data_IF_041340788788
#
_entry.id   IF_041340788788
#
_cell.length_a   1.000
_cell.length_b   1.000
_cell.length_c   1.000
_cell.angle_alpha   90.00
_cell.angle_beta   90.00
_cell.angle_gamma   90.00
#
_symmetry.space_group_name_H-M   'P 1'
#
loop_
_entity.id
_entity.type
_entity.pdbx_description
1 polymer ?
#
# COMPACT_ATOMS: atom_id res chain seq x y z
N UNK A 1 12.31 -0.03 13.16
CA UNK A 1 10.99 -0.61 13.68
C UNK A 1 11.16 -0.81 14.97
N UNK A 2 11.48 -1.97 15.54
CA UNK A 2 11.83 -1.95 16.73
C UNK A 2 12.09 -0.53 17.87
N UNK A 3 12.80 -0.08 17.50
CA UNK A 3 13.76 0.73 18.18
C UNK A 3 12.29 2.00 18.12
N UNK A 4 11.73 2.39 17.26
CA UNK A 4 10.21 2.72 16.98
C UNK A 4 8.88 2.45 17.89
N UNK A 5 9.04 1.01 18.17
CA UNK A 5 7.99 0.53 18.77
C UNK A 5 8.20 0.61 20.51
N UNK A 6 9.59 0.92 20.93
CA UNK A 6 10.23 0.96 22.65
C UNK A 6 10.11 -0.66 22.88
N UNK A 7 9.77 -0.95 23.89
CA UNK A 7 9.77 -2.16 24.71
C UNK A 7 8.53 -3.10 24.44
N UNK A 8 8.18 -3.52 23.46
CA UNK A 8 7.31 -4.78 23.36
C UNK A 8 6.80 -5.90 24.07
N UNK A 9 7.23 -5.88 25.12
CA UNK A 9 7.29 -7.61 25.52
C UNK A 9 6.05 -7.58 26.46
N UNK A 10 5.60 -6.23 26.68
CA UNK A 10 4.09 -6.08 27.49
C UNK A 10 2.72 -6.54 26.51
N UNK A 11 2.93 -6.83 25.40
CA UNK A 11 1.90 -6.66 24.40
C UNK A 11 1.76 -8.76 24.19
N UNK A 12 2.97 -9.54 24.60
CA UNK A 12 3.59 -10.79 24.21
C UNK A 12 1.84 -11.66 24.17
N UNK A 13 1.19 -11.61 25.53
CA UNK A 13 0.03 -12.32 25.26
C UNK A 13 -0.75 -12.10 24.05
N UNK A 14 -1.59 -10.41 23.60
CA UNK A 14 -1.84 -10.43 22.65
C UNK A 14 -1.34 -10.39 21.52
N UNK A 15 -0.17 -10.59 21.26
CA UNK A 15 0.73 -10.97 20.00
C UNK A 15 0.56 -12.39 19.83
N UNK A 16 0.70 -13.37 20.74
CA UNK A 16 0.36 -14.62 20.43
C UNK A 16 -1.06 -14.86 20.25
N UNK A 17 -1.91 -14.27 20.85
CA UNK A 17 -3.59 -14.25 20.17
C UNK A 17 -3.45 -14.29 18.90
N UNK A 18 -3.10 -13.11 18.78
CA UNK A 18 -3.41 -12.59 17.47
C UNK A 18 -2.60 -13.24 16.34
N UNK A 19 -1.52 -13.82 16.57
CA UNK A 19 -0.89 -14.44 15.51
C UNK A 19 -1.46 -15.96 15.17
N UNK A 20 -2.23 -16.20 16.07
CA UNK A 20 -2.98 -17.68 16.36
C UNK A 20 -4.02 -17.43 15.19
N UNK A 21 -4.57 -16.53 15.36
CA UNK A 21 -5.98 -16.35 14.66
C UNK A 21 -5.94 -15.41 13.32
N UNK A 22 -5.17 -14.74 13.13
CA UNK A 22 -5.45 -14.03 11.96
C UNK A 22 -4.11 -14.00 11.39
N UNK A 23 -2.78 -14.75 11.25
CA UNK A 23 -2.25 -14.76 10.80
C UNK A 23 -1.95 -15.74 10.38
N UNK A 24 -1.85 -16.35 8.81
CA UNK A 24 -2.13 -17.65 7.94
C UNK A 24 -0.84 -18.05 8.27
N UNK A 25 -0.54 -19.97 8.46
CA UNK A 25 0.36 -20.39 8.98
C UNK A 25 1.65 -20.45 7.93
N UNK A 26 1.23 -20.33 6.95
CA UNK A 26 2.35 -20.07 5.58
C UNK A 26 3.29 -18.72 6.12
N UNK A 27 2.55 -17.92 6.38
CA UNK A 27 3.47 -16.30 6.93
C UNK A 27 3.95 -16.50 8.18
N UNK A 28 3.17 -17.37 9.03
CA UNK A 28 4.44 -17.67 10.21
C UNK A 28 5.56 -18.50 9.88
N UNK A 29 5.63 -19.66 9.08
CA UNK A 29 6.83 -20.51 8.37
C UNK A 29 7.50 -19.37 7.90
N UNK A 30 6.82 -18.52 7.10
CA UNK A 30 7.89 -17.60 6.58
C UNK A 30 9.01 -16.75 7.52
N UNK A 31 7.92 -15.93 8.61
CA UNK A 31 8.44 -15.58 9.56
C UNK A 31 9.66 -15.95 10.38
N UNK A 32 9.83 -17.26 10.44
CA UNK A 32 10.51 -18.41 11.34
C UNK A 32 11.69 -18.69 10.16
N UNK A 33 11.47 -18.49 9.06
CA UNK A 33 12.52 -18.72 7.70
C UNK A 33 13.51 -17.21 7.53
N UNK A 34 12.87 -16.03 7.82
CA UNK A 34 12.99 -14.97 8.12
C UNK A 34 14.73 -14.82 9.34
N UNK A 35 13.53 -15.20 10.54
CA UNK A 35 14.22 -15.35 11.95
C UNK A 35 15.69 -15.76 11.93
N UNK A 36 15.99 -16.91 11.16
CA UNK A 36 17.38 -17.68 10.64
C UNK A 36 18.57 -17.03 10.17
N UNK A 37 18.31 -15.41 9.91
CA UNK A 37 19.45 -14.62 9.04
C UNK A 37 18.91 -13.53 9.91
N UNK A 38 18.46 -13.37 11.18
CA UNK A 38 18.17 -12.31 11.99
C UNK A 38 18.74 -12.27 13.51
N UNK A 39 19.19 -11.97 14.32
CA UNK A 39 18.99 -12.10 15.74
C UNK A 39 17.34 -12.01 16.84
N UNK A 40 16.66 -11.07 15.99
CA UNK A 40 15.18 -11.06 16.15
C UNK A 40 14.21 -11.94 16.47
N UNK A 41 13.39 -12.32 17.73
CA UNK A 41 12.38 -13.34 18.08
C UNK A 41 11.32 -13.13 16.40
N UNK A 42 10.70 -14.65 16.54
CA UNK A 42 9.37 -14.44 15.85
C UNK A 42 8.48 -13.25 15.89
N UNK A 43 8.15 -13.13 17.08
CA UNK A 43 7.15 -11.84 17.60
C UNK A 43 7.60 -10.32 17.31
N UNK A 44 9.17 -10.28 17.31
CA UNK A 44 9.83 -9.40 17.11
C UNK A 44 9.65 -8.86 15.47
N UNK A 45 9.53 -9.76 14.53
CA UNK A 45 9.20 -9.69 13.45
C UNK A 45 8.07 -9.32 12.93
N UNK A 46 7.39 -10.51 13.53
CA UNK A 46 5.72 -10.05 13.15
C UNK A 46 5.35 -8.83 13.61
N UNK A 47 5.81 -8.09 14.49
CA UNK A 47 5.70 -6.97 14.90
C UNK A 47 5.85 -5.92 14.02
N UNK A 48 6.62 -5.97 13.45
CA UNK A 48 6.94 -5.19 12.38
C UNK A 48 6.40 -4.93 11.36
N UNK A 49 6.15 -6.34 11.03
CA UNK A 49 5.08 -6.48 10.07
C UNK A 49 3.35 -6.48 10.07
N UNK A 50 3.29 -5.76 11.45
CA UNK A 50 2.05 -5.44 11.79
C UNK A 50 2.24 -3.73 11.81
N UNK A 51 3.52 -3.54 11.83
CA UNK A 51 3.48 -1.69 11.75
C UNK A 51 3.13 -1.01 11.26
N UNK A 52 2.03 -1.13 10.17
CA UNK A 52 1.68 -0.15 9.23
C UNK A 52 0.00 -0.09 10.63
N UNK A 53 -0.54 -1.29 10.80
CA UNK A 53 -1.63 -1.14 11.73
C UNK A 53 -1.87 -0.13 12.95
N UNK A 54 -0.44 -0.79 13.62
CA UNK A 54 -0.19 0.43 14.57
C UNK A 54 0.48 2.10 14.52
N UNK A 55 1.06 1.82 13.31
CA UNK A 55 1.68 3.59 13.63
C UNK A 55 1.20 3.68 12.30
N UNK A 56 0.07 3.74 11.80
CA UNK A 56 -0.57 3.93 10.22
C UNK A 56 -0.50 6.03 10.51
N UNK A 57 -0.32 6.50 11.46
CA UNK A 57 0.14 7.85 11.42
C UNK A 57 0.81 8.90 10.94
N UNK A 58 2.01 8.22 10.65
CA UNK A 58 3.64 8.36 10.61
C UNK A 58 3.63 8.11 8.82
N UNK A 59 2.79 7.69 7.97
CA UNK A 59 2.86 7.60 6.95
C UNK A 59 2.06 8.89 5.74
N UNK A 60 2.81 9.20 5.39
CA UNK A 60 2.22 9.77 3.77
C UNK A 60 2.00 9.13 2.76
N UNK A 61 1.30 9.00 1.73
CA UNK A 61 1.09 8.42 0.06
C UNK A 61 0.22 9.09 -0.60
N UNK A 62 0.93 9.23 -1.81
CA UNK A 62 0.19 9.71 -3.14
C UNK A 62 0.42 8.98 -3.95
N UNK A 63 -0.95 8.01 -4.55
CA UNK A 63 -1.27 7.31 -5.49
C UNK A 63 -1.90 7.97 -6.59
N UNK A 64 -1.57 7.68 -7.83
CA UNK A 64 -2.57 7.89 -9.46
C UNK A 64 -2.51 6.90 -10.19
N UNK A 65 -3.36 7.22 -11.13
CA UNK A 65 -3.39 6.65 -12.83
C UNK A 65 -4.08 7.57 -13.56
N UNK A 66 -3.57 7.88 -14.78
CA UNK A 66 -4.02 8.79 -16.04
C UNK A 66 -4.71 7.29 -16.49
N UNK A 67 -5.80 7.38 -17.06
CA UNK A 67 -6.68 6.50 -18.16
C UNK A 67 -6.62 6.78 -19.21
N UNK A 68 -5.43 6.10 -19.84
CA UNK A 68 -5.53 6.81 -21.88
C UNK A 68 -5.53 5.22 -22.21
N UNK A 69 -6.08 5.45 -23.51
CA UNK A 69 -6.45 3.92 -24.16
C UNK A 69 -4.88 3.72 -24.51
N UNK A 70 -3.76 4.48 -24.55
CA UNK A 70 -2.50 3.43 -24.68
C UNK A 70 -1.74 2.53 -23.61
N UNK A 71 -1.24 3.16 -22.15
CA UNK A 71 -0.94 2.32 -21.55
C UNK A 71 -1.51 2.11 -19.97
N UNK A 72 -1.31 1.26 -19.53
CA UNK A 72 -2.58 1.68 -17.99
C UNK A 72 -1.13 1.51 -17.15
N UNK A 73 -1.30 2.49 -16.27
CA UNK A 73 0.37 2.83 -16.00
C UNK A 73 -0.32 3.72 -14.29
N UNK A 74 0.06 3.02 -13.27
CA UNK A 74 -0.09 3.37 -11.67
C UNK A 74 1.29 3.94 -10.92
N UNK A 75 0.83 4.79 -10.44
CA UNK A 75 1.91 5.54 -10.45
C UNK A 75 2.13 5.55 -8.38
N UNK A 76 3.01 5.70 -7.68
CA UNK A 76 2.80 6.21 -6.45
C UNK A 76 4.49 7.03 -5.86
N UNK A 77 4.31 7.61 -4.50
CA UNK A 77 5.02 8.20 -3.26
C UNK A 77 4.45 7.37 -2.64
N UNK A 78 5.52 6.56 -1.77
CA UNK A 78 5.22 6.30 -0.56
C UNK A 78 6.24 7.47 0.62
N UNK A 79 5.48 7.52 1.67
CA UNK A 79 6.39 8.51 1.91
C UNK A 79 6.25 7.92 3.61
N UNK A 80 7.25 7.48 4.19
CA UNK A 80 7.60 7.30 5.37
C UNK A 80 8.39 7.46 6.10
N UNK A 81 8.53 8.01 7.44
CA UNK A 81 9.83 8.47 8.18
C UNK A 81 10.39 7.40 8.67
N UNK A 82 12.00 7.62 8.34
CA UNK A 82 13.04 6.47 8.81
C UNK A 82 14.17 7.02 8.83
N UNK A 83 14.76 6.98 10.07
CA UNK A 83 15.71 7.29 11.19
C UNK A 83 17.29 6.99 9.65
N UNK A 84 17.89 8.00 9.81
CA UNK A 84 19.31 7.79 8.35
C UNK A 84 18.81 7.31 6.95
N UNK A 85 17.26 7.55 6.90
CA UNK A 85 17.32 6.95 5.38
C UNK A 85 17.13 5.46 5.00
N UNK A 86 16.84 4.82 6.05
CA UNK A 86 17.35 3.62 6.14
C UNK A 86 16.09 2.68 5.26
N UNK A 87 14.38 2.91 5.35
CA UNK A 87 14.34 2.32 4.55
C UNK A 87 14.17 2.32 3.03
N UNK A 88 14.62 3.76 2.55
CA UNK A 88 14.98 3.94 1.23
C UNK A 88 16.11 3.30 0.82
N UNK A 89 17.21 2.88 1.25
CA UNK A 89 18.20 2.66 1.18
C UNK A 89 18.20 1.03 1.01
N UNK A 90 17.29 0.67 1.55
CA UNK A 90 17.00 -0.95 1.22
C UNK A 90 15.96 -1.53 0.79
N UNK A 91 15.02 -0.14 -0.10
CA UNK A 91 13.92 -0.62 -0.59
C UNK A 91 14.33 -1.42 -1.98
N UNK A 92 13.50 -2.41 -2.59
CA UNK A 92 13.46 -3.06 -3.36
C UNK A 92 12.45 -4.08 -4.15
N UNK A 93 12.85 -4.80 -5.54
CA UNK A 93 11.12 -5.30 -5.77
C UNK A 93 11.68 -6.77 -5.54
N UNK A 94 10.53 -7.10 -5.25
CA UNK A 94 10.83 -8.46 -4.90
C UNK A 94 10.00 -9.58 -5.77
N UNK A 95 10.10 -10.74 -6.12
CA UNK A 95 9.61 -11.28 -7.25
C UNK A 95 8.91 -12.60 -6.52
N UNK A 96 7.84 -12.87 -6.29
CA UNK A 96 7.13 -14.50 -6.22
C UNK A 96 6.51 -15.09 -7.00
N UNK A 97 7.41 -16.26 -7.40
CA UNK A 97 7.64 -16.83 -8.22
C UNK A 97 6.74 -18.72 -7.86
N UNK A 98 6.04 -19.24 -8.72
CA UNK A 98 5.51 -20.81 -8.76
C UNK A 98 5.99 -21.05 -9.70
N UNK A 99 6.45 -22.51 -9.73
CA UNK A 99 7.35 -23.00 -10.89
C UNK A 99 8.00 -22.27 -11.73
N UNK A 100 8.94 -21.66 -11.49
CA UNK A 100 9.88 -20.51 -12.28
C UNK A 100 8.62 -19.61 -12.78
N UNK A 101 7.67 -19.10 -12.56
CA UNK A 101 6.69 -18.09 -13.45
C UNK A 101 6.31 -16.94 -12.17
N UNK A 102 6.75 -15.95 -12.66
CA UNK A 102 6.51 -14.56 -11.77
C UNK A 102 4.67 -14.89 -11.27
N UNK A 103 4.23 -14.94 -10.45
CA UNK A 103 2.76 -14.87 -10.15
C UNK A 103 2.48 -13.60 -9.52
N UNK A 104 3.41 -12.94 -8.80
CA UNK A 104 3.65 -11.18 -8.23
C UNK A 104 4.64 -11.15 -7.97
N UNK A 105 4.54 -9.29 -7.90
CA UNK A 105 6.36 -8.45 -7.70
C UNK A 105 5.85 -7.86 -6.84
N UNK A 106 6.43 -7.28 -5.58
CA UNK A 106 6.07 -6.29 -4.66
C UNK A 106 7.24 -5.60 -4.52
N UNK A 107 7.08 -4.05 -3.87
CA UNK A 107 7.90 -3.19 -3.50
C UNK A 107 7.69 -3.24 -2.22
N UNK A 108 9.13 -3.40 -1.16
CA UNK A 108 9.31 -3.62 0.03
C UNK A 108 10.97 -3.60 0.83
N UNK A 109 11.20 -4.44 2.19
CA UNK A 109 11.99 -4.42 2.46
C UNK A 109 12.14 -5.71 2.70
N UNK A 110 13.46 -6.42 3.11
CA UNK A 110 13.95 -7.34 3.61
C UNK A 110 13.55 -7.71 5.23
N UNK A 111 12.82 -9.10 5.34
CA UNK A 111 11.84 -9.14 6.90
C UNK A 111 10.58 -8.89 6.52
N UNK A 112 9.89 -7.63 5.87
CA UNK A 112 9.04 -7.32 5.52
C UNK A 112 8.11 -8.10 4.49
N UNK A 113 7.49 -8.27 5.09
CA UNK A 113 6.20 -9.84 5.00
C UNK A 113 5.16 -9.39 4.03
N UNK A 114 4.10 -8.74 4.86
CA UNK A 114 3.53 -7.66 3.86
C UNK A 114 3.56 -6.92 2.89
N UNK A 115 2.88 -6.41 2.21
CA UNK A 115 2.92 -6.04 0.90
C UNK A 115 1.99 -4.37 1.34
N UNK A 116 2.70 -3.55 0.89
CA UNK A 116 2.00 -2.30 0.40
C UNK A 116 1.85 -1.48 -1.00
N UNK A 117 2.59 -2.08 -1.92
CA UNK A 117 2.43 -2.36 -3.13
C UNK A 117 3.38 -3.22 -3.99
N UNK A 118 2.27 -3.47 -4.86
CA UNK A 118 2.58 -5.49 -5.54
C UNK A 118 1.50 -4.99 -6.66
N UNK A 119 2.07 -5.65 -7.06
CA UNK A 119 1.42 -6.23 -9.18
C UNK A 119 1.24 -7.63 -9.12
N UNK A 120 -0.08 -8.07 -9.76
CA UNK A 120 0.17 -9.30 -9.97
C UNK A 120 0.54 -9.36 -11.78
N UNK A 121 0.88 -10.23 -11.71
CA UNK A 121 1.65 -10.51 -13.30
C UNK A 121 0.76 -10.46 -14.11
N UNK A 122 0.94 -9.76 -15.23
CA UNK A 122 -0.23 -9.12 -16.35
C UNK A 122 -1.72 -9.10 -15.87
N UNK A 123 -2.34 -8.78 -14.62
CA UNK A 123 -3.48 -8.91 -13.98
C UNK A 123 -3.67 -7.23 -13.47
N UNK A 124 -3.39 -7.01 -12.68
CA UNK A 124 -3.12 -5.79 -11.74
C UNK A 124 -2.23 -5.55 -10.81
N UNK A 125 -2.25 -4.35 -10.34
CA UNK A 125 -1.35 -3.76 -8.99
C UNK A 125 -2.12 -3.11 -8.04
N UNK A 126 -1.94 -2.88 -6.98
CA UNK A 126 -2.71 -2.71 -5.78
C UNK A 126 -1.51 -1.54 -5.03
N UNK A 127 -1.74 -0.88 -4.90
CA UNK A 127 -1.09 0.55 -3.38
C UNK A 127 -2.20 0.30 -1.96
N UNK A 128 -1.59 0.79 -1.36
CA UNK A 128 -2.23 0.73 0.09
C UNK A 128 -1.54 2.63 0.77
N UNK A 129 -2.48 3.15 0.63
CA UNK A 129 -2.72 4.79 1.44
C UNK A 129 -2.99 5.07 2.75
N UNK A 130 -2.32 5.46 3.70
CA UNK A 130 -2.81 5.58 4.72
C UNK A 130 -4.15 6.12 5.03
N UNK A 131 -5.00 6.29 6.17
CA UNK A 131 -6.26 7.07 6.26
C UNK A 131 -5.91 6.83 7.67
N UNK A 132 -6.65 7.86 8.41
CA UNK A 132 -7.10 7.80 10.08
C UNK A 132 -8.84 7.95 10.00
N UNK A 133 -9.42 7.12 10.68
CA UNK A 133 -11.09 7.43 10.58
C UNK A 133 -11.11 7.42 12.41
N UNK A 134 -12.43 8.06 12.68
CA UNK A 134 -13.13 7.94 14.44
C UNK A 134 -12.99 6.56 14.75
N UNK A 135 -12.89 5.71 13.65
CA UNK A 135 -13.48 4.01 13.74
C UNK A 135 -12.32 3.20 14.59
N UNK A 136 -12.28 3.18 15.32
CA UNK A 136 -11.00 2.19 16.67
C UNK A 136 -10.64 1.39 15.64
N UNK A 137 -9.35 0.17 15.87
CA UNK A 137 -9.05 -0.91 15.14
C UNK A 137 -10.37 -2.34 16.04
N UNK A 138 -9.99 -3.02 14.65
CA UNK A 138 -10.81 -5.00 14.89
C UNK A 138 -10.10 -5.60 14.98
N UNK A 139 -10.39 -6.53 15.72
CA UNK A 139 -9.37 -7.24 15.77
C UNK A 139 -10.05 -8.13 14.00
N UNK A 140 -9.24 -8.29 13.43
CA UNK A 140 -9.26 -9.02 12.19
C UNK A 140 -8.11 -9.07 11.72
N UNK A 141 -7.59 -9.73 10.17
CA UNK A 141 -6.07 -10.22 9.47
C UNK A 141 -5.96 -8.39 9.47
N UNK A 142 -4.32 -8.30 9.45
CA UNK A 142 -3.73 -7.05 8.90
C UNK A 142 -3.77 -6.95 7.41
N UNK A 143 -4.24 -5.55 7.08
CA UNK A 143 -3.94 -5.00 5.82
C UNK A 143 -3.36 -5.49 4.69
N UNK A 144 -2.06 -5.18 4.89
CA UNK A 144 -0.53 -6.21 4.16
C UNK A 144 -0.51 -6.96 4.61
N UNK A 145 -0.92 -8.03 5.08
CA UNK A 145 -1.06 -10.02 4.38
C UNK A 145 -2.48 -10.07 3.31
N UNK A 146 -3.13 -9.33 3.70
CA UNK A 146 -4.93 -9.65 3.02
C UNK A 146 -4.45 -8.96 1.39
N UNK A 147 -3.27 -7.82 1.38
CA UNK A 147 -3.05 -7.08 0.36
C UNK A 147 -1.83 -8.34 -0.82
N UNK A 148 -1.32 -9.10 0.04
CA UNK A 148 -0.17 -10.19 -0.22
C UNK A 148 -1.30 -11.19 -0.35
N UNK A 149 -2.09 -11.84 0.28
CA UNK A 149 -3.23 -12.81 -0.19
C UNK A 149 -4.01 -12.56 -1.81
N UNK A 150 -4.59 -11.38 -1.84
CA UNK A 150 -5.12 -10.90 -2.87
C UNK A 150 -3.91 -10.82 -4.22
N UNK A 151 -2.79 -11.02 -3.98
CA UNK A 151 -1.55 -10.88 -4.92
C UNK A 151 -1.48 -11.91 -5.17
N UNK A 152 -1.35 -12.73 -4.34
CA UNK A 152 -0.90 -14.14 -4.48
C UNK A 152 -1.86 -15.00 -5.46
N UNK A 153 -3.21 -15.45 -5.14
CA UNK A 153 -4.86 -16.40 -5.10
C UNK A 153 -5.64 -15.56 -5.76
N UNK A 154 -6.08 -14.32 -5.96
CA UNK A 154 -7.11 -13.47 -6.83
C UNK A 154 -6.44 -13.73 -8.19
N UNK A 155 -6.77 -13.92 -9.28
CA UNK A 155 -6.33 -14.03 -10.97
C UNK A 155 -6.94 -12.51 -11.45
N UNK A 156 -7.65 -12.15 -11.20
CA UNK A 156 -8.47 -11.25 -12.16
C UNK A 156 -8.44 -10.05 -11.48
N UNK A 157 -9.16 -8.60 -11.67
CA UNK A 157 -9.34 -7.10 -11.23
C UNK A 157 -10.70 -7.36 -10.38
N UNK A 158 -11.67 -8.05 -10.53
CA UNK A 158 -12.72 -7.86 -10.07
C UNK A 158 -12.90 -8.86 -9.12
N UNK A 159 -12.28 -10.05 -9.05
CA UNK A 159 -12.07 -10.81 -7.77
C UNK A 159 -11.31 -10.22 -6.89
N UNK A 160 -10.25 -9.77 -7.20
CA UNK A 160 -9.24 -8.81 -6.09
C UNK A 160 -10.38 -7.49 -5.43
N UNK A 161 -10.79 -7.00 -6.49
CA UNK A 161 -11.72 -6.04 -5.88
C UNK A 161 -12.89 -6.33 -5.23
N UNK A 162 -13.29 -7.46 -5.21
CA UNK A 162 -14.08 -8.38 -4.38
C UNK A 162 -13.60 -8.56 -3.04
N UNK A 163 -12.36 -8.97 -3.32
CA UNK A 163 -11.89 -9.51 -1.60
C UNK A 163 -11.51 -8.36 -0.70
N UNK A 164 -10.70 -7.55 -1.56
CA UNK A 164 -10.27 -6.59 -0.76
C UNK A 164 -11.15 -5.93 0.01
N UNK A 165 -12.68 -5.36 -0.36
CA UNK A 165 -14.09 -5.08 -0.23
C UNK A 165 -14.08 -5.93 1.04
N UNK A 166 -14.31 -7.46 0.79
CA UNK A 166 -15.20 -7.87 1.71
C UNK A 166 -14.69 -8.46 2.77
N UNK A 167 -13.29 -8.98 2.48
CA UNK A 167 -12.94 -9.44 3.81
C UNK A 167 -12.45 -8.19 5.20
N UNK A 168 -12.68 -8.87 6.17
CA UNK A 168 -12.38 -7.85 7.81
C UNK A 168 -11.00 -7.48 7.61
N UNK A 169 -10.94 -6.35 8.17
CA UNK A 169 -9.25 -5.51 8.18
C UNK A 169 -9.29 -5.02 9.80
N UNK A 170 -8.42 -5.53 10.10
CA UNK A 170 -7.84 -4.62 11.58
C UNK A 170 -7.99 -3.06 11.53
N UNK A 171 -7.21 -2.12 10.36
CA UNK A 171 -7.24 -1.04 10.46
C UNK A 171 -7.95 0.04 9.01
N UNK A 172 -8.37 1.07 9.18
CA UNK A 172 -8.85 1.53 8.15
C UNK A 172 -7.76 2.39 6.79
N UNK A 173 -7.97 2.09 5.63
CA UNK A 173 -7.10 2.15 4.58
C UNK A 173 -7.52 3.00 3.01
N UNK A 174 -6.96 3.65 2.71
CA UNK A 174 -7.24 3.55 0.90
C UNK A 174 -6.19 2.36 0.01
N UNK A 175 -7.20 2.06 -0.78
CA UNK A 175 -6.43 0.92 -1.69
C UNK A 175 -6.99 1.37 -3.22
N UNK A 176 -5.90 1.85 -3.78
CA UNK A 176 -5.71 1.87 -4.99
C UNK A 176 -5.86 0.67 -5.86
N UNK A 177 -6.22 0.24 -7.09
CA UNK A 177 -5.98 -1.08 -7.51
C UNK A 177 -6.66 -0.30 -9.18
N UNK A 178 -5.42 -1.00 -10.12
CA UNK A 178 -5.49 -0.48 -11.41
C UNK A 178 -5.26 -1.91 -12.23
N UNK A 179 -6.37 -2.39 -12.95
CA UNK A 179 -5.98 -3.56 -13.57
C UNK A 179 -5.28 -3.08 -14.90
N UNK A 180 -5.52 -4.29 -15.74
CA UNK A 180 -4.63 -4.24 -17.55
C UNK A 180 -5.43 -3.66 -18.39
N UNK A 181 -6.90 -4.25 -18.26
CA UNK A 181 -7.54 -3.92 -19.27
C UNK A 181 -8.48 -2.62 -18.58
N UNK A 182 -8.59 -1.72 -20.17
CA UNK A 182 -9.48 -0.46 -20.11
C UNK A 182 -10.30 0.16 -19.25
N UNK A 183 -10.03 1.16 -18.12
CA UNK A 183 -11.49 1.06 -17.20
C UNK A 183 -10.90 0.39 -16.13
N UNK A 184 -10.32 -0.40 -16.14
CA UNK A 184 -10.46 -1.49 -14.89
C UNK A 184 -9.21 -0.23 -14.22
N UNK A 185 -9.89 0.59 -12.82
CA UNK A 185 -9.51 1.09 -11.55
C UNK A 185 -10.56 1.54 -11.05
N UNK A 186 -10.20 1.77 -9.45
CA UNK A 186 -10.61 2.11 -8.50
C UNK A 186 -9.79 2.53 -7.52
N UNK A 187 -10.19 3.45 -6.30
CA UNK A 187 -9.81 3.61 -5.13
C UNK A 187 -11.15 2.36 -3.67
N UNK A 188 -10.60 1.85 -3.38
CA UNK A 188 -11.25 1.35 -2.26
C UNK A 188 -11.41 1.99 -1.26
N UNK A 189 -12.18 2.85 -0.41
CA UNK A 189 -11.75 3.74 0.53
C UNK A 189 -12.29 2.54 1.77
N UNK A 190 -11.66 2.06 3.21
CA UNK A 190 -12.00 1.76 4.27
C UNK A 190 -11.99 1.88 5.09
N UNK A 191 -12.96 1.57 6.12
CA UNK A 191 -13.02 1.57 7.18
C UNK A 191 -12.64 -0.04 8.18
N UNK A 192 -12.80 -0.24 9.04
CA UNK A 192 -12.73 -1.44 9.33
C UNK A 192 -14.20 -2.25 9.53
N UNK A 193 -15.34 -1.54 9.49
CA UNK A 193 -16.55 -2.09 9.33
C UNK A 193 -17.67 -1.50 8.05
N UNK A 194 -17.29 -0.78 7.02
CA UNK A 194 -17.30 -0.10 5.91
C UNK A 194 -16.25 -0.28 5.18
N UNK A 195 -17.18 -0.16 3.80
CA UNK A 195 -15.88 0.63 2.32
C UNK A 195 -17.32 1.26 1.55
N UNK A 196 -16.81 1.99 0.53
CA UNK A 196 -16.99 2.71 -0.61
C UNK A 196 -15.99 2.44 -1.73
N UNK A 197 -16.29 2.21 -2.48
CA UNK A 197 -15.60 2.22 -4.17
C UNK A 197 -15.81 3.88 -4.87
N UNK A 198 -14.89 4.18 -5.25
CA UNK A 198 -14.42 5.74 -5.68
C UNK A 198 -13.75 5.34 -7.21
N UNK A 199 -14.46 5.68 -8.63
CA UNK A 199 -14.32 5.63 -9.38
C UNK A 199 -13.63 6.61 -10.16
N UNK A 200 -12.76 6.40 -11.34
CA UNK A 200 -12.17 7.33 -12.14
C UNK A 200 -12.97 8.61 -13.12
N UNK A 201 -12.48 9.90 -12.30
CA UNK A 201 -13.29 10.98 -12.93
C UNK A 201 -12.18 12.22 -13.93
N UNK A 202 -12.90 12.13 -15.36
CA UNK A 202 -12.33 12.81 -15.71
C UNK A 202 -10.61 12.42 -16.71
N UNK A 203 -11.15 10.67 -16.61
CA UNK A 203 -9.76 9.90 -16.82
C UNK A 203 -8.59 9.52 -15.55
N UNK A 204 -8.95 10.14 -14.56
CA UNK A 204 -7.92 11.20 -13.75
C UNK A 204 -8.29 9.89 -12.39
N UNK A 205 -7.17 9.20 -11.70
CA UNK A 205 -7.76 8.29 -10.45
C UNK A 205 -6.58 8.85 -9.55
N UNK A 206 -6.80 9.37 -8.07
CA UNK A 206 -5.69 10.24 -7.36
C UNK A 206 -6.22 10.07 -5.96
N UNK A 207 -5.67 9.45 -5.24
CA UNK A 207 -5.79 9.09 -3.77
C UNK A 207 -4.42 9.41 -2.90
N UNK A 208 -4.64 9.96 -2.00
CA UNK A 208 -3.27 10.59 -0.91
C UNK A 208 -3.95 10.01 0.58
N UNK A 209 -4.31 10.75 1.78
CA UNK A 209 -4.82 10.02 2.96
C UNK A 209 -5.97 10.71 3.82
N UNK A 210 -7.18 10.70 2.53
CA UNK A 210 -8.37 11.52 3.36
C UNK A 210 -9.40 10.25 1.99
N UNK A 211 -10.18 10.20 3.26
CA UNK A 211 -11.74 9.31 2.96
C UNK A 211 -12.30 10.75 1.58
N UNK A 212 -12.73 10.13 0.22
CA UNK A 212 -13.76 11.38 -0.49
C UNK A 212 -15.45 10.98 -0.46
N UNK A 213 -15.68 9.60 -0.30
CA UNK A 213 -16.69 9.21 -0.57
C UNK A 213 -17.09 8.92 1.26
N UNK A 214 -16.80 8.27 2.11
CA UNK A 214 -16.40 8.34 3.01
C UNK A 214 -15.78 9.12 4.06
N UNK A 215 -15.86 10.02 3.75
CA UNK A 215 -15.24 12.04 4.41
C UNK A 215 -16.41 12.08 5.73
N UNK A 216 -17.27 11.83 5.95
CA UNK A 216 -17.82 11.66 7.41
C UNK A 216 -16.72 10.68 8.68
N UNK A 217 -15.80 9.91 8.01
CA UNK A 217 -15.42 9.51 9.23
C UNK A 217 -13.93 9.76 9.01
N UNK A 218 -13.04 10.93 8.01
CA UNK A 218 -12.28 11.58 8.60
C UNK A 218 -12.15 12.33 9.90
N UNK A 219 -10.70 12.20 10.33
CA UNK A 219 -10.56 12.61 11.59
C UNK A 219 -9.95 14.42 11.06
N UNK A 220 -10.75 15.72 12.35
CA UNK A 220 -10.22 16.81 12.11
C UNK A 220 -9.10 16.97 13.10
N UNK A 221 -8.40 17.54 12.26
CA UNK A 221 -7.23 17.71 12.82
C UNK A 221 -5.80 17.03 12.96
N UNK A 222 -5.24 16.23 11.41
CA UNK A 222 -4.56 15.05 11.11
C UNK A 222 -3.00 15.98 10.48
N UNK A 223 -2.33 15.52 10.88
CA UNK A 223 -1.30 15.66 10.17
C UNK A 223 -0.95 15.18 8.72
N UNK A 224 -1.51 14.09 8.36
CA UNK A 224 -1.94 13.61 7.01
C UNK A 224 -2.44 14.41 6.42
N UNK A 225 -3.63 14.63 7.29
CA UNK A 225 -4.49 15.82 6.15
C UNK A 225 -4.10 17.11 5.67
N UNK A 226 -3.22 17.69 6.84
CA UNK A 226 -2.56 19.26 6.14
C UNK A 226 -2.02 18.92 4.74
N UNK A 227 -1.50 17.52 4.69
CA UNK A 227 -0.53 17.79 3.01
C UNK A 227 -1.25 16.97 2.11
N UNK A 228 -2.44 16.40 2.68
CA UNK A 228 -2.77 15.30 1.55
C UNK A 228 -3.86 15.70 0.74
N UNK A 229 -4.34 17.06 1.51
CA UNK A 229 -5.14 18.14 0.40
C UNK A 229 -4.60 18.46 -0.81
N UNK A 230 -3.45 19.59 -0.40
CA UNK A 230 -2.61 20.20 -1.01
C UNK A 230 -1.42 19.01 -2.60
N UNK A 231 -0.97 17.89 -1.61
CA UNK A 231 -0.30 16.57 -2.50
C UNK A 231 -1.86 16.75 -4.04
N UNK A 232 -2.92 16.09 -3.47
CA UNK A 232 -4.15 16.27 -4.76
C UNK A 232 -4.50 16.38 -5.46
N UNK A 233 -4.49 18.21 -4.88
CA UNK A 233 -4.58 19.31 -5.96
C UNK A 233 -4.12 19.29 -6.70
N UNK A 234 -2.58 19.17 -6.63
CA UNK A 234 -1.11 19.62 -7.20
C UNK A 234 -1.46 18.53 -7.94
N UNK A 235 -1.76 17.13 -7.59
CA UNK A 235 -1.82 16.16 -9.06
C UNK A 235 -2.74 16.29 -9.94
N UNK A 236 -4.07 16.93 -9.39
CA UNK A 236 -4.68 16.81 -10.40
C UNK A 236 -4.59 17.79 -11.27
N UNK A 237 -3.80 19.07 -10.97
CA UNK A 237 -3.01 20.38 -11.81
C UNK A 237 -2.73 19.70 -12.74
N UNK A 238 -1.78 19.11 -12.36
CA UNK A 238 -0.59 18.52 -13.17
C UNK A 238 -1.11 17.75 -14.02
N UNK A 239 -1.99 16.62 -13.91
CA UNK A 239 -2.59 15.40 -14.61
C UNK A 239 -3.48 16.22 -15.94
N UNK A 240 -4.33 17.44 -15.01
CA UNK A 240 -5.55 18.03 -16.21
C UNK A 240 -4.22 19.48 -17.34
N UNK A 241 -3.16 19.57 -16.90
CA UNK A 241 -2.70 20.17 -17.77
C UNK A 241 -1.39 19.34 -18.98
N UNK A 242 -0.75 18.69 -18.26
CA UNK A 242 0.38 17.83 -18.91
C UNK A 242 -0.15 16.02 -18.75
N UNK A 243 -1.07 15.58 -19.46
CA UNK A 243 -1.47 14.48 -19.21
C UNK A 243 0.06 13.26 -19.60
N UNK A 244 0.09 12.51 -18.83
CA UNK A 244 1.21 11.55 -18.78
C UNK A 244 1.32 10.81 -19.77
N UNK A 245 2.25 10.65 -21.10
CA UNK A 245 2.12 9.30 -22.14
C UNK A 245 3.13 7.89 -21.80
N UNK A 246 4.04 8.01 -20.59
CA UNK A 246 4.87 7.84 -20.56
C UNK A 246 5.05 7.23 -18.81
N UNK A 247 6.21 6.38 -18.61
CA UNK A 247 6.56 5.92 -17.52
C UNK A 247 7.34 7.01 -16.72
N UNK A 248 8.34 8.12 -17.26
CA UNK A 248 9.17 9.35 -17.34
C UNK A 248 7.91 10.63 -16.80
N UNK A 249 7.09 10.66 -17.83
CA UNK A 249 6.48 11.60 -17.22
C UNK A 249 5.14 11.48 -15.73
N UNK A 250 5.00 10.31 -15.57
CA UNK A 250 4.53 9.72 -14.16
C UNK A 250 5.76 10.09 -13.21
N UNK A 251 6.74 9.59 -13.60
CA UNK A 251 8.02 10.28 -12.34
C UNK A 251 8.23 11.91 -12.47
N UNK A 252 8.03 12.57 -13.17
CA UNK A 252 8.24 14.06 -13.49
C UNK A 252 6.62 14.65 -12.24
N UNK A 253 5.70 14.03 -12.09
CA UNK A 253 4.72 14.20 -11.52
C UNK A 253 5.10 13.33 -9.96
N UNK A 254 5.24 12.57 -9.11
CA UNK A 254 5.92 12.13 -8.44
C UNK A 254 7.24 12.59 -8.11
N UNK A 255 7.95 13.48 -8.18
CA UNK A 255 8.90 14.26 -8.19
C UNK A 255 8.53 15.91 -8.12
N UNK A 256 7.49 16.35 -8.63
CA UNK A 256 7.15 17.48 -8.56
C UNK A 256 6.95 17.78 -6.69
N UNK A 257 7.63 19.23 -6.63
CA UNK A 257 7.81 19.52 -5.10
C UNK A 257 6.25 19.46 -4.18
N UNK A 258 5.35 19.75 -5.08
CA UNK A 258 4.21 19.88 -4.51
C UNK A 258 3.31 18.21 -4.28
N UNK A 259 4.21 17.72 -4.90
CA UNK A 259 3.35 16.25 -4.73
C UNK A 259 4.59 15.57 -3.46
N UNK A 260 5.83 15.71 -3.84
CA UNK A 260 6.82 14.87 -3.41
C UNK A 260 6.79 15.54 -1.82
N UNK A 261 7.36 14.49 -0.33
CA UNK A 261 7.62 15.06 0.44
C UNK A 261 9.34 14.69 1.37
N UNK A 262 9.16 15.30 1.99
CA UNK A 262 11.00 14.75 2.26
C UNK A 262 11.06 13.87 3.30
N UNK A 263 9.98 13.00 3.51
CA UNK A 263 9.84 11.87 3.93
C UNK A 263 9.57 10.78 2.77
N UNK A 264 9.69 10.70 1.68
CA UNK A 264 9.54 9.86 0.32
C UNK A 264 10.93 9.30 0.48
N UNK A 265 10.01 7.66 0.15
CA UNK A 265 11.26 6.60 1.15
C UNK A 265 11.36 5.75 -0.92
N UNK A 266 10.17 5.91 -1.08
CA UNK A 266 9.71 4.96 -2.71
C UNK A 266 8.76 5.96 -3.20
N UNK A 267 10.08 5.66 -4.75
CA UNK A 267 8.71 6.54 -6.17
C UNK A 267 9.15 5.39 -6.96
N UNK A 268 7.45 5.02 -7.23
CA UNK A 268 7.52 3.47 -8.25
C UNK A 268 6.32 3.90 -8.85
N UNK A 269 6.54 3.27 -10.54
CA UNK A 269 5.15 3.27 -11.25
C UNK A 269 5.30 1.58 -11.80
N UNK A 270 4.03 0.90 -12.17
CA UNK A 270 3.74 -0.07 -12.33
C UNK A 270 2.76 0.38 -13.50
N UNK A 271 3.40 -0.35 -14.81
CA UNK A 271 3.12 -0.36 -15.97
C UNK A 271 2.62 -1.90 -16.36
N UNK A 272 1.63 -1.67 -16.12
CA UNK A 272 0.25 -2.91 -16.35
C UNK A 272 0.44 -3.72 -18.02
N UNK A 273 0.67 -3.14 -18.79
CA UNK A 273 0.09 -3.38 -20.20
C UNK A 273 2.10 -3.77 -20.63
N UNK A 274 2.97 -3.52 -20.16
CA UNK A 274 4.40 -3.80 -20.21
C UNK A 274 4.54 -4.93 -19.07
N UNK A 275 3.84 -5.02 -18.00
CA UNK A 275 4.16 -6.19 -17.08
C UNK A 275 5.54 -5.73 -16.66
N UNK A 276 5.56 -4.14 -16.23
CA UNK A 276 6.56 -4.00 -15.41
C UNK A 276 6.63 -3.09 -14.00
N UNK A 277 7.62 -3.30 -13.29
CA UNK A 277 8.00 -2.33 -12.26
C UNK A 277 8.84 -1.72 -12.40
N UNK A 278 8.66 -0.36 -12.24
CA UNK A 278 10.35 0.57 -12.08
C UNK A 278 10.21 1.10 -10.90
N UNK A 279 11.19 0.96 -9.93
CA UNK A 279 11.43 1.92 -8.47
C UNK A 279 12.73 2.72 -8.17
N UNK A 280 12.56 3.74 -8.15
CA UNK A 280 13.38 5.11 -7.68
C UNK A 280 13.86 5.30 -6.23
#
# INVERSE_FOLDING_TARGET
>A
YLEDLGDVSFFTEAIEFYKQEYVPKEYLEEIAGVRKFCNFTENQILITNLYYDALKFVFGCTSFSYLNHAENIHARNLDWWSERNALKAHSKVFHFKKANEIIYSSVGWPGFIGILSGMRASSYSITLNAVLSSEGPNMAPPVTLLIRQVLEFEQDYDSAVRKLCQTPIASDCLLMIVGKEPGQACVIERTPTKFAIRNPENNQLIVTNDYKILNGANLSNDILQDTSCGRYDKVKELLSKHPPQNEKDYFEILSNEGVKMNITVQQMVFNLTKNKIILK
#
